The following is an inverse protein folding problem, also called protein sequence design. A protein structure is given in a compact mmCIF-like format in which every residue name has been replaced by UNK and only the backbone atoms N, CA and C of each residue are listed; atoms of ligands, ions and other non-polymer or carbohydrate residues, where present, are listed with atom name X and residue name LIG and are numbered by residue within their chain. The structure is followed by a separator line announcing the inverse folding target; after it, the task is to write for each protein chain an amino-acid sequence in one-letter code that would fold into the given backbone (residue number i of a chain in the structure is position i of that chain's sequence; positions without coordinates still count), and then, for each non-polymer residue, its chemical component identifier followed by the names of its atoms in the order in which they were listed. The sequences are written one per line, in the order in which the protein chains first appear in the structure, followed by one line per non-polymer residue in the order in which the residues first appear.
data_IF_457526049068
#
_entry.id   IF_457526049068
#
_cell.length_a   1.000
_cell.length_b   1.000
_cell.length_c   1.000
_cell.angle_alpha   90.00
_cell.angle_beta   90.00
_cell.angle_gamma   90.00
#
_symmetry.space_group_name_H-M   'P 1'
#
loop_
_entity.id
_entity.type
_entity.pdbx_description
1 polymer ?
#
# COMPACT_ATOMS: atom_id res chain seq x y z
N UNK A 1 -8.48 -30.77 -35.60
CA UNK A 1 -9.08 -29.60 -35.27
C UNK A 1 -9.71 -29.64 -34.03
N UNK A 2 -9.64 -28.76 -32.75
CA UNK A 2 -9.68 -28.90 -31.58
C UNK A 2 -11.01 -28.54 -31.40
N UNK A 3 -12.33 -29.59 -30.85
CA UNK A 3 -13.98 -29.32 -31.09
C UNK A 3 -13.94 -27.75 -29.96
N UNK A 4 -14.56 -26.78 -30.57
CA UNK A 4 -14.71 -25.76 -29.75
C UNK A 4 -15.70 -25.87 -28.70
N UNK A 5 -15.75 -26.11 -27.70
CA UNK A 5 -16.35 -25.92 -26.69
C UNK A 5 -17.34 -24.91 -26.64
N UNK A 6 -18.85 -25.12 -26.80
CA UNK A 6 -19.86 -24.39 -26.97
C UNK A 6 -20.36 -24.07 -25.36
N UNK A 7 -19.93 -22.91 -24.80
CA UNK A 7 -20.21 -22.39 -23.66
C UNK A 7 -21.75 -22.24 -23.38
N UNK A 8 -22.74 -23.18 -22.97
CA UNK A 8 -24.03 -22.84 -22.99
C UNK A 8 -24.70 -21.24 -22.37
N UNK A 9 -25.67 -20.95 -22.29
CA UNK A 9 -25.78 -19.33 -21.94
C UNK A 9 -25.77 -19.39 -20.47
N UNK A 10 -25.14 -18.26 -20.25
CA UNK A 10 -24.77 -17.99 -18.79
C UNK A 10 -26.41 -17.96 -18.17
N UNK A 11 -26.09 -18.45 -16.50
CA UNK A 11 -27.36 -18.70 -15.92
C UNK A 11 -27.43 -17.22 -15.47
N UNK A 12 -28.81 -16.63 -16.20
CA UNK A 12 -29.29 -15.13 -15.50
C UNK A 12 -29.15 -15.03 -13.99
N UNK A 13 -28.84 -13.90 -13.86
CA UNK A 13 -28.38 -13.50 -12.53
C UNK A 13 -29.48 -12.79 -11.75
N UNK A 14 -30.53 -13.64 -10.07
CA UNK A 14 -31.09 -12.75 -9.48
C UNK A 14 -30.60 -11.23 -9.65
N UNK A 15 -31.65 -10.64 -9.90
CA UNK A 15 -31.66 -9.00 -9.60
C UNK A 15 -31.02 -8.52 -8.30
N UNK A 16 -30.40 -9.24 -7.19
CA UNK A 16 -29.87 -8.96 -6.09
C UNK A 16 -28.13 -9.70 -6.77
N UNK A 17 -27.85 -10.13 -7.22
CA UNK A 17 -26.56 -10.70 -7.60
C UNK A 17 -26.27 -9.94 -8.51
N UNK A 18 -26.38 -9.48 -9.19
CA UNK A 18 -26.57 -7.67 -9.96
C UNK A 18 -26.35 -6.50 -9.32
N UNK A 19 -27.09 -6.62 -8.30
CA UNK A 19 -26.89 -5.41 -7.42
C UNK A 19 -25.22 -5.31 -6.81
N UNK A 20 -25.16 -6.23 -5.98
CA UNK A 20 -23.84 -6.98 -5.58
C UNK A 20 -22.72 -6.60 -6.33
N UNK A 21 -23.04 -7.11 -7.82
CA UNK A 21 -22.05 -7.24 -8.75
C UNK A 21 -21.41 -5.51 -8.87
N UNK A 22 -22.81 -5.15 -9.30
CA UNK A 22 -22.66 -3.66 -9.38
C UNK A 22 -21.63 -2.53 -8.14
N UNK A 23 -22.08 -2.86 -7.29
CA UNK A 23 -21.69 -2.45 -6.09
C UNK A 23 -20.08 -2.70 -5.82
N UNK A 24 -19.26 -3.95 -6.66
CA UNK A 24 -18.62 -4.43 -6.37
C UNK A 24 -17.36 -4.12 -7.33
N UNK A 25 -18.26 -3.85 -8.99
CA UNK A 25 -17.64 -2.66 -10.15
C UNK A 25 -17.10 -1.40 -9.41
N UNK A 26 -18.34 -0.33 -8.99
CA UNK A 26 -17.93 0.65 -8.23
C UNK A 26 -16.54 0.65 -7.54
N UNK A 27 -16.39 -0.25 -6.28
CA UNK A 27 -15.59 -0.57 -5.31
C UNK A 27 -14.33 -0.06 -7.00
N UNK A 28 -13.88 -1.82 -7.32
CA UNK A 28 -12.93 -1.71 -8.19
C UNK A 28 -12.39 -0.57 -9.31
N UNK A 29 -13.62 -0.30 -9.69
CA UNK A 29 -13.21 1.48 -10.44
C UNK A 29 -12.94 2.57 -9.60
N UNK A 30 -13.58 2.90 -8.27
CA UNK A 30 -12.48 3.89 -7.44
C UNK A 30 -11.59 3.30 -7.68
N UNK A 31 -10.88 2.15 -6.90
CA UNK A 31 -9.47 1.82 -7.20
C UNK A 31 -8.24 2.47 -8.22
N UNK A 32 -9.15 1.81 -9.12
CA UNK A 32 -8.29 2.42 -10.92
C UNK A 32 -8.49 3.60 -10.71
N UNK A 33 -9.33 4.03 -10.60
CA UNK A 33 -9.31 5.77 -10.94
C UNK A 33 -8.30 6.37 -10.00
N UNK A 34 -8.40 5.97 -8.75
CA UNK A 34 -7.12 6.68 -7.77
C UNK A 34 -6.00 6.45 -8.13
N UNK A 35 -5.70 5.05 -8.74
CA UNK A 35 -4.37 4.58 -9.32
C UNK A 35 -4.01 6.10 -10.46
N UNK A 36 -4.84 5.94 -11.29
CA UNK A 36 -4.78 6.79 -12.44
C UNK A 36 -4.93 8.84 -12.45
N UNK A 37 -5.70 9.28 -11.57
CA UNK A 37 -5.98 10.64 -11.68
C UNK A 37 -6.28 11.16 -9.93
N UNK A 38 -5.58 12.36 -9.97
CA UNK A 38 -5.66 12.77 -8.65
C UNK A 38 -7.36 13.47 -8.66
N UNK A 39 -7.83 13.96 -9.53
CA UNK A 39 -9.17 14.28 -9.98
C UNK A 39 -10.34 13.58 -10.12
N UNK A 40 -10.04 11.95 -10.61
CA UNK A 40 -10.72 10.75 -10.68
C UNK A 40 -11.58 10.38 -9.60
N UNK A 41 -11.91 11.26 -8.93
CA UNK A 41 -12.81 10.98 -7.71
C UNK A 41 -14.07 11.31 -8.26
N UNK A 42 -14.34 12.59 -9.57
CA UNK A 42 -15.27 12.77 -10.22
C UNK A 42 -16.60 11.69 -10.80
N UNK A 43 -15.60 10.65 -11.30
CA UNK A 43 -15.71 9.38 -12.35
C UNK A 43 -16.71 8.64 -10.70
N UNK A 44 -16.33 8.26 -10.18
CA UNK A 44 -16.41 7.31 -8.98
C UNK A 44 -17.88 7.86 -8.25
N UNK A 45 -17.72 9.56 -8.17
CA UNK A 45 -18.82 10.24 -7.61
C UNK A 45 -20.44 10.20 -8.35
N UNK A 46 -20.31 9.93 -10.14
CA UNK A 46 -21.13 9.48 -11.03
C UNK A 46 -21.81 8.50 -10.71
N UNK A 47 -20.72 7.25 -10.19
CA UNK A 47 -21.97 5.52 -10.20
C UNK A 47 -22.43 5.98 -8.86
N UNK A 48 -21.55 6.51 -8.14
CA UNK A 48 -22.53 6.67 -6.72
C UNK A 48 -23.28 7.01 -6.44
N UNK A 49 -23.64 7.95 -7.39
CA UNK A 49 -25.05 8.81 -7.87
C UNK A 49 -25.69 8.30 -8.26
N UNK A 50 -25.15 7.09 -9.45
CA UNK A 50 -26.24 6.31 -10.14
C UNK A 50 -26.93 5.33 -9.25
N UNK A 51 -25.93 4.54 -8.74
CA UNK A 51 -26.48 3.97 -7.39
C UNK A 51 -27.54 4.53 -6.33
N UNK A 52 -27.40 5.41 -6.03
CA UNK A 52 -28.48 6.38 -5.13
C UNK A 52 -29.27 6.51 -5.58
N UNK A 53 -29.76 6.74 -7.03
CA UNK A 53 -31.28 6.65 -7.39
C UNK A 53 -32.10 5.31 -7.92
N UNK A 54 -31.12 4.19 -7.74
CA UNK A 54 -31.15 2.96 -8.14
C UNK A 54 -31.37 2.51 -6.30
N UNK A 55 -31.41 2.82 -5.45
CA UNK A 55 -31.35 2.05 -4.22
C UNK A 55 -32.34 3.04 -2.97
N UNK A 56 -32.78 2.21 -2.54
CA UNK A 56 -33.44 2.89 -1.10
C UNK A 56 -32.42 3.62 -0.27
N UNK A 57 -32.58 4.81 0.42
CA UNK A 57 -31.98 5.25 1.33
C UNK A 57 -31.10 4.73 2.21
N UNK A 58 -32.07 3.30 2.85
CA UNK A 58 -30.83 2.45 3.61
C UNK A 58 -30.35 1.21 2.90
N UNK A 59 -30.16 1.16 1.55
CA UNK A 59 -29.43 -0.04 1.06
C UNK A 59 -28.55 0.77 0.47
N UNK A 60 -28.57 2.35 -0.21
CA UNK A 60 -27.66 3.19 -0.62
C UNK A 60 -26.59 3.23 0.85
N UNK A 61 -27.12 3.09 1.84
CA UNK A 61 -26.16 3.57 3.04
C UNK A 61 -25.09 2.43 3.26
N UNK A 62 -25.68 0.82 2.91
CA UNK A 62 -25.49 0.14 3.22
C UNK A 62 -23.94 -0.19 2.26
N UNK A 63 -24.62 0.29 1.02
CA UNK A 63 -23.39 0.00 -0.16
C UNK A 63 -22.61 0.94 -0.59
N UNK A 64 -22.87 1.97 0.00
CA UNK A 64 -21.80 3.15 0.49
C UNK A 64 -20.39 2.70 1.44
N UNK A 65 -21.08 2.09 2.70
CA UNK A 65 -20.43 1.63 3.77
C UNK A 65 -19.10 0.48 2.95
N UNK A 66 -19.88 -0.85 2.22
CA UNK A 66 -19.03 -1.58 1.82
C UNK A 66 -17.96 -1.19 0.94
N UNK A 67 -18.48 -0.01 -0.12
CA UNK A 67 -17.42 0.10 -0.82
C UNK A 67 -16.46 1.02 -0.43
N UNK A 68 -16.49 1.88 1.05
CA UNK A 68 -15.64 2.86 1.69
C UNK A 68 -14.73 1.56 2.64
N UNK A 69 -15.70 0.40 2.88
CA UNK A 69 -14.89 -0.94 3.53
C UNK A 69 -13.62 -1.45 2.38
N UNK A 70 -13.94 -1.73 1.38
CA UNK A 70 -12.99 -2.49 0.87
C UNK A 70 -12.01 -1.53 -0.26
N UNK A 71 -11.84 0.02 0.19
CA UNK A 71 -11.23 0.61 -0.52
C UNK A 71 -10.41 0.78 0.62
N UNK A 72 -10.82 0.86 2.03
CA UNK A 72 -9.71 0.87 3.34
C UNK A 72 -9.07 -0.41 3.21
N UNK A 73 -9.74 -1.43 3.12
CA UNK A 73 -9.27 -2.76 3.01
C UNK A 73 -8.34 -2.99 1.63
N UNK A 74 -7.88 -2.24 0.88
CA UNK A 74 -7.02 -2.19 -0.25
C UNK A 74 -6.11 -1.35 0.10
N UNK A 75 -6.03 0.29 0.71
CA UNK A 75 -5.47 0.73 1.42
C UNK A 75 -5.36 2.31 0.39
N UNK A 76 -6.60 2.50 0.05
CA UNK A 76 -6.76 3.46 -1.31
C UNK A 76 -7.75 5.15 -0.59
N UNK A 77 -8.26 4.47 0.16
CA UNK A 77 -9.08 5.73 1.03
C UNK A 77 -7.99 5.41 2.73
N UNK A 78 -6.96 5.53 3.08
CA UNK A 78 -6.59 5.50 4.85
C UNK A 78 -6.84 6.88 5.15
N UNK A 79 -7.73 6.33 6.54
CA UNK A 79 -8.08 7.32 6.75
C UNK A 79 -9.10 8.55 5.78
N UNK A 80 -9.88 8.10 5.28
CA UNK A 80 -10.50 9.01 4.33
C UNK A 80 -11.83 7.95 4.78
N UNK A 81 -12.82 8.48 3.92
CA UNK A 81 -13.98 7.78 3.64
C UNK A 81 -15.09 8.76 2.96
N UNK A 82 -15.97 8.41 1.67
CA UNK A 82 -16.58 8.76 0.82
C UNK A 82 -18.09 8.98 1.79
N UNK A 83 -18.50 10.00 1.64
CA UNK A 83 -19.44 10.25 2.95
C UNK A 83 -20.74 11.88 1.80
N UNK A 84 -21.70 11.17 1.88
CA UNK A 84 -22.64 11.97 1.36
C UNK A 84 -22.54 13.65 1.78
N UNK A 85 -22.90 14.55 1.22
CA UNK A 85 -22.94 15.78 1.44
C UNK A 85 -24.61 16.54 2.05
N UNK A 86 -24.61 17.10 2.79
CA UNK A 86 -26.26 17.66 2.95
C UNK A 86 -26.77 18.16 2.19
N UNK A 87 -26.17 18.61 0.81
CA UNK A 87 -26.58 18.96 -0.52
C UNK A 87 -27.19 18.00 -1.31
N UNK A 88 -26.98 16.70 -1.38
CA UNK A 88 -26.88 15.78 -1.97
C UNK A 88 -26.21 14.84 -2.70
N UNK A 89 -24.89 15.72 -2.92
CA UNK A 89 -23.42 15.05 -3.48
C UNK A 89 -22.81 14.37 -2.53
N UNK A 90 -21.41 14.13 -3.47
CA UNK A 90 -20.35 13.21 -2.11
C UNK A 90 -19.48 14.00 -1.74
N UNK A 91 -18.79 13.65 -0.90
CA UNK A 91 -16.99 14.34 -0.65
C UNK A 91 -15.78 13.53 0.17
N UNK A 92 -15.09 13.18 0.20
CA UNK A 92 -13.85 12.63 0.93
C UNK A 92 -13.89 13.93 2.25
N UNK A 93 -14.11 12.86 3.40
CA UNK A 93 -13.97 13.31 4.47
C UNK A 93 -12.88 12.78 5.43
N UNK A 94 -12.10 12.97 6.07
CA UNK A 94 -11.05 12.03 7.01
C UNK A 94 -12.30 11.71 8.33
N UNK A 95 -11.67 10.30 8.66
CA UNK A 95 -12.36 9.75 9.40
C UNK A 95 -11.87 10.70 10.51
N UNK A 96 -12.81 10.87 11.78
CA UNK A 96 -12.30 11.06 12.99
C UNK A 96 -11.06 10.16 13.91
N UNK A 97 -10.34 10.49 14.29
CA UNK A 97 -9.55 9.33 15.12
C UNK A 97 -10.35 8.70 16.16
N UNK A 98 -11.45 9.24 16.53
CA UNK A 98 -11.98 8.89 17.73
C UNK A 98 -13.11 7.88 17.23
N UNK A 99 -14.03 7.64 16.16
CA UNK A 99 -15.15 7.06 15.34
C UNK A 99 -14.37 5.41 14.91
N UNK A 100 -13.24 5.69 14.11
CA UNK A 100 -12.48 4.91 13.01
C UNK A 100 -11.66 3.87 14.16
N UNK A 101 -11.40 3.94 15.66
CA UNK A 101 -10.64 3.51 16.42
C UNK A 101 -11.90 2.63 17.22
N UNK A 102 -13.63 3.24 17.62
CA UNK A 102 -14.27 2.78 17.72
C UNK A 102 -15.19 1.33 16.87
N UNK A 103 -15.01 1.94 15.70
CA UNK A 103 -15.50 0.65 14.51
C UNK A 103 -14.27 -0.15 14.13
N UNK A 104 -13.13 0.11 14.22
CA UNK A 104 -12.14 -1.04 13.94
C UNK A 104 -11.75 -1.82 15.11
N UNK A 105 -11.99 -1.76 16.32
CA UNK A 105 -12.73 -2.28 17.76
C UNK A 105 -13.61 -3.20 17.65
N UNK A 106 -14.92 -2.75 17.06
CA UNK A 106 -16.21 -3.75 16.80
C UNK A 106 -15.74 -4.45 15.66
N UNK A 107 -15.15 -3.95 14.48
CA UNK A 107 -15.07 -4.83 13.39
C UNK A 107 -13.99 -5.74 13.81
N UNK A 108 -12.88 -5.70 14.51
CA UNK A 108 -12.28 -6.92 15.04
C UNK A 108 -13.30 -7.97 15.29
N UNK A 109 -14.17 -7.61 16.60
CA UNK A 109 -14.93 -8.38 17.44
C UNK A 109 -15.33 -9.31 16.80
N UNK A 110 -16.26 -8.71 15.51
CA UNK A 110 -17.64 -9.33 14.72
C UNK A 110 -16.62 -10.16 13.95
N UNK A 111 -15.66 -10.16 13.28
CA UNK A 111 -14.63 -10.89 12.84
C UNK A 111 -14.20 -12.09 13.38
N UNK A 112 -13.55 -11.94 15.08
CA UNK A 112 -13.26 -12.98 15.74
C UNK A 112 -15.00 -13.91 15.54
N UNK A 113 -15.77 -13.29 16.07
CA UNK A 113 -16.77 -14.06 16.33
C UNK A 113 -17.75 -14.87 15.12
N UNK A 114 -17.37 -14.73 13.99
CA UNK A 114 -17.44 -15.23 12.51
C UNK A 114 -16.84 -16.28 12.90
N UNK A 115 -15.28 -16.06 12.74
CA UNK A 115 -14.23 -16.92 12.95
C UNK A 115 -14.51 -18.40 13.96
N UNK A 116 -15.47 -18.11 14.82
CA UNK A 116 -15.44 -19.31 15.87
C UNK A 116 -17.08 -19.94 15.42
N UNK A 117 -17.53 -19.40 14.58
CA UNK A 117 -18.67 -20.02 14.04
C UNK A 117 -18.56 -20.63 12.77
N UNK A 118 -17.43 -21.96 12.95
CA UNK A 118 -17.64 -22.72 11.68
C UNK A 118 -18.73 -23.61 12.01
N UNK A 119 -19.73 -24.15 10.99
CA UNK A 119 -21.14 -24.61 10.89
C UNK A 119 -19.86 -26.20 11.07
N UNK A 120 -20.92 -27.00 12.36
CA UNK A 120 -20.25 -28.60 12.75
C UNK A 120 -20.97 -28.76 11.60
N UNK A 121 -19.51 -29.81 11.19
CA UNK A 121 -19.63 -30.50 9.96
C UNK A 121 -20.59 -31.57 10.28
N UNK A 122 -21.46 -31.28 8.88
CA UNK A 122 -22.94 -32.11 9.06
C UNK A 122 -22.78 -33.60 8.52
N UNK A 123 -23.15 -34.50 9.61
CA UNK A 123 -22.70 -35.59 9.61
C UNK A 123 -23.41 -36.19 8.14
N UNK A 124 -22.18 -36.47 7.36
CA UNK A 124 -22.87 -37.38 6.21
C UNK A 124 -22.79 -38.84 6.21
N UNK A 125 -23.98 -39.58 6.17
CA UNK A 125 -24.37 -40.58 6.18
C UNK A 125 -23.30 -41.62 5.06
N UNK A 126 -22.75 -42.43 5.62
CA UNK A 126 -22.64 -43.78 4.76
C UNK A 126 -20.92 -43.98 3.93
N UNK A 127 -20.11 -44.95 3.87
CA UNK A 127 -19.39 -45.70 3.33
C UNK A 127 -18.88 -45.18 1.84
N UNK A 128 -17.70 -45.34 1.90
CA UNK A 128 -16.90 -46.68 1.27
C UNK A 128 -15.39 -46.66 0.89
N UNK A 129 -14.54 -47.82 1.60
CA UNK A 129 -13.11 -47.59 1.50
C UNK A 129 -12.85 -48.16 0.25
N UNK A 130 -11.78 -47.58 -0.73
CA UNK A 130 -11.47 -48.45 -1.78
C UNK A 130 -9.87 -47.31 -1.80
N UNK A 131 -8.89 -48.15 -1.69
CA UNK A 131 -7.44 -47.49 -2.01
C UNK A 131 -7.29 -47.21 -3.62
N UNK A 132 -6.61 -46.03 -3.97
CA UNK A 132 -6.04 -45.58 -5.21
C UNK A 132 -4.89 -44.52 -4.54
N UNK A 133 -3.44 -45.14 -4.59
CA UNK A 133 -2.66 -44.57 -4.92
C UNK A 133 -2.14 -44.68 -6.20
N UNK A 134 -1.72 -43.04 -6.70
CA UNK A 134 -0.74 -42.92 -7.37
C UNK A 134 0.09 -41.42 -6.96
N UNK A 135 1.03 -41.20 -7.13
CA UNK A 135 2.32 -40.34 -7.33
C UNK A 135 2.18 -39.30 -8.12
N UNK A 136 3.19 -38.38 -7.67
CA UNK A 136 3.79 -37.44 -8.66
C UNK A 136 3.26 -35.92 -8.99
N UNK A 137 3.80 -34.32 -8.60
CA UNK A 137 3.65 -33.47 -9.21
C UNK A 137 2.17 -32.55 -9.80
N UNK A 138 2.40 -31.68 -8.42
CA UNK A 138 1.76 -30.24 -8.46
C UNK A 138 2.43 -29.18 -7.81
N UNK A 139 2.63 -28.11 -8.77
CA UNK A 139 3.37 -26.90 -8.47
C UNK A 139 2.49 -25.92 -8.19
N UNK A 140 3.00 -26.17 -6.81
CA UNK A 140 2.12 -25.22 -5.74
C UNK A 140 2.59 -23.78 -5.60
N UNK A 141 0.93 -22.95 -6.56
CA UNK A 141 0.64 -21.80 -6.89
C UNK A 141 0.94 -20.83 -5.99
N UNK A 142 1.98 -20.12 -5.25
CA UNK A 142 1.73 -19.34 -3.68
C UNK A 142 0.72 -19.09 -3.47
N UNK A 143 0.30 -19.74 -2.27
CA UNK A 143 -0.56 -18.78 -1.32
C UNK A 143 -0.60 -17.55 -1.35
N UNK A 144 -1.51 -16.78 -1.18
CA UNK A 144 -0.74 -15.25 -0.94
C UNK A 144 -1.45 -15.46 0.35
N UNK A 145 -0.40 -15.00 1.15
CA UNK A 145 -0.34 -14.84 2.98
C UNK A 145 -1.47 -13.71 2.93
N UNK A 146 -2.16 -14.09 4.27
CA UNK A 146 -3.14 -12.51 4.69
C UNK A 146 -2.50 -11.51 4.72
N UNK A 147 -2.56 -10.48 3.80
CA UNK A 147 -1.93 -8.99 4.26
C UNK A 147 -2.29 -8.96 5.59
N UNK A 148 -0.68 -8.40 6.81
CA UNK A 148 -0.99 -7.69 7.57
C UNK A 148 -1.56 -6.10 7.55
N UNK A 149 -3.17 -5.77 8.35
CA UNK A 149 -3.89 -4.74 8.10
C UNK A 149 -2.89 -3.41 8.82
N UNK A 150 -3.29 -2.37 8.34
CA UNK A 150 -2.37 -0.90 8.58
C UNK A 150 -2.99 -1.16 10.27
N UNK A 151 -2.23 -0.59 10.92
CA UNK A 151 -2.69 -0.07 12.74
C UNK A 151 -2.95 1.29 12.83
N UNK A 152 -3.60 1.75 13.14
CA UNK A 152 -3.80 3.28 13.51
C UNK A 152 -3.43 3.52 14.33
N UNK A 153 -2.65 2.98 15.30
CA UNK A 153 -2.28 3.73 16.65
C UNK A 153 -1.38 4.35 16.73
N UNK A 154 -0.04 4.04 15.36
CA UNK A 154 1.09 4.24 14.91
C UNK A 154 0.90 5.84 14.04
N UNK A 155 0.15 6.37 14.96
CA UNK A 155 0.18 8.12 14.34
C UNK A 155 0.98 8.66 15.00
N UNK A 156 2.14 9.32 14.11
CA UNK A 156 3.11 10.57 14.79
C UNK A 156 2.20 12.05 15.15
N UNK A 157 2.16 12.65 15.73
CA UNK A 157 2.10 14.24 15.46
C UNK A 157 2.51 14.76 15.00
N UNK A 158 2.15 15.66 13.47
CA UNK A 158 2.87 16.35 12.47
C UNK A 158 3.53 17.66 13.29
N UNK A 159 4.87 17.81 13.03
CA UNK A 159 5.54 18.81 13.47
C UNK A 159 6.29 18.85 14.87
N UNK A 160 6.70 17.62 16.02
CA UNK A 160 7.24 17.65 16.69
C UNK A 160 7.71 16.64 16.42
N UNK A 161 8.90 16.07 15.71
CA UNK A 161 9.41 15.00 15.94
C UNK A 161 10.54 14.48 16.71
N UNK A 162 10.57 13.80 17.47
CA UNK A 162 11.70 13.35 18.58
C UNK A 162 12.37 12.56 17.63
N UNK A 163 13.70 13.87 17.05
CA UNK A 163 14.63 12.77 16.17
C UNK A 163 15.86 12.12 17.09
N UNK A 164 15.95 10.83 16.56
CA UNK A 164 17.20 10.45 17.56
C UNK A 164 18.08 10.41 16.73
N UNK A 165 19.72 11.15 16.96
CA UNK A 165 20.38 11.39 15.91
C UNK A 165 21.87 10.22 15.75
N UNK A 166 21.29 8.99 16.28
CA UNK A 166 22.04 7.91 16.31
C UNK A 166 21.73 6.86 15.39
N UNK A 167 23.06 6.94 14.32
CA UNK A 167 22.79 5.71 13.75
C UNK A 167 23.26 4.69 14.02
N UNK A 168 21.85 3.59 14.11
CA UNK A 168 22.25 2.31 15.38
C UNK A 168 21.89 1.57 14.04
N UNK A 169 22.59 0.42 14.36
CA UNK A 169 22.52 -1.23 13.89
C UNK A 169 23.46 -1.18 11.98
N UNK A 170 23.89 -1.89 11.79
CA UNK A 170 25.11 -2.21 10.22
C UNK A 170 23.73 -2.12 9.31
N UNK A 171 22.32 -2.21 8.82
CA UNK A 171 21.23 -2.01 8.14
C UNK A 171 21.10 -0.39 7.99
N UNK A 172 20.52 0.15 8.54
CA UNK A 172 20.84 1.78 8.68
C UNK A 172 22.35 2.47 8.46
N UNK A 173 23.15 2.15 9.14
CA UNK A 173 24.58 2.60 8.21
C UNK A 173 24.58 1.84 6.18
N UNK A 174 24.32 0.73 6.34
CA UNK A 174 24.91 0.40 4.82
C UNK A 174 23.40 1.18 4.03
N UNK A 175 22.65 1.47 4.67
CA UNK A 175 21.38 2.50 3.56
C UNK A 175 21.32 3.83 4.10
N UNK A 176 22.15 4.89 4.78
CA UNK A 176 22.64 5.47 4.60
C UNK A 176 24.06 6.14 3.77
N UNK A 177 25.33 5.07 3.85
CA UNK A 177 26.35 5.21 2.83
C UNK A 177 25.67 5.29 1.63
N UNK A 178 24.80 4.01 1.17
CA UNK A 178 23.92 4.49 -0.28
C UNK A 178 23.27 5.52 -0.79
N UNK A 179 22.55 5.87 0.32
CA UNK A 179 21.83 6.98 -0.39
C UNK A 179 23.05 8.48 -0.09
N UNK A 180 23.59 8.47 0.45
CA UNK A 180 25.17 9.48 0.38
C UNK A 180 25.44 9.60 -0.65
N UNK A 181 25.93 8.42 -1.24
CA UNK A 181 26.86 8.25 -2.33
C UNK A 181 25.55 8.72 -3.60
N UNK A 182 24.63 8.51 -3.29
CA UNK A 182 23.39 9.36 -4.59
C UNK A 182 23.20 10.50 -4.81
N UNK A 183 23.79 11.60 -3.90
CA UNK A 183 23.09 12.31 -3.48
C UNK A 183 23.67 13.33 -5.16
N UNK A 184 23.05 14.47 -5.73
CA UNK A 184 23.26 14.86 -6.74
C UNK A 184 23.20 13.92 -8.10
N UNK A 185 22.59 12.57 -7.85
CA UNK A 185 22.54 12.16 -9.52
C UNK A 185 20.93 12.07 -9.53
N UNK A 186 20.90 11.65 -11.02
CA UNK A 186 19.62 11.76 -11.66
C UNK A 186 19.04 10.81 -10.82
N UNK A 187 17.71 10.93 -10.42
CA UNK A 187 16.58 9.88 -10.49
C UNK A 187 16.59 8.29 -11.31
N UNK A 188 16.94 7.25 -9.76
CA UNK A 188 16.65 5.97 -10.56
C UNK A 188 15.75 5.89 -11.43
N UNK A 189 15.67 6.20 -13.58
CA UNK A 189 14.98 5.92 -14.01
C UNK A 189 14.74 4.28 -14.94
N UNK A 190 15.27 3.60 -14.36
CA UNK A 190 15.41 2.31 -14.78
C UNK A 190 14.62 1.09 -14.20
N UNK A 191 14.46 1.10 -12.99
CA UNK A 191 13.23 0.87 -12.53
C UNK A 191 12.24 1.15 -13.10
N UNK A 192 11.87 2.37 -13.87
CA UNK A 192 10.71 3.17 -13.57
C UNK A 192 9.83 2.60 -14.96
N UNK A 193 10.32 1.59 -16.05
CA UNK A 193 9.94 1.14 -17.18
C UNK A 193 8.88 1.91 -18.06
N UNK A 194 8.94 3.62 -17.64
CA UNK A 194 7.81 4.49 -18.21
C UNK A 194 7.00 5.05 -17.78
N UNK A 195 6.76 5.01 -16.74
CA UNK A 195 6.38 5.60 -15.80
C UNK A 195 6.44 7.16 -16.14
N UNK A 196 5.51 8.33 -15.99
CA UNK A 196 5.34 9.19 -16.86
C UNK A 196 6.34 10.34 -16.38
N UNK A 197 7.31 10.60 -17.04
CA UNK A 197 8.70 11.67 -16.71
C UNK A 197 9.28 11.04 -15.25
N UNK A 198 10.44 12.24 -14.87
CA UNK A 198 10.79 12.58 -13.85
C UNK A 198 10.12 13.07 -12.35
N UNK A 199 8.95 12.39 -12.19
CA UNK A 199 7.53 13.14 -11.53
C UNK A 199 7.59 12.15 -10.36
N UNK A 200 7.18 10.79 -11.09
CA UNK A 200 6.97 10.15 -10.11
C UNK A 200 7.95 9.42 -9.42
N UNK A 201 9.37 9.27 -8.83
CA UNK A 201 10.11 8.18 -8.95
C UNK A 201 10.61 8.05 -6.91
N UNK A 202 10.05 8.95 -6.76
CA UNK A 202 10.50 8.68 -5.09
C UNK A 202 10.71 7.43 -4.39
N UNK A 203 9.27 6.66 -4.81
CA UNK A 203 9.64 5.60 -3.89
C UNK A 203 10.38 4.01 -4.64
N UNK A 204 10.96 4.82 -6.39
CA UNK A 204 11.66 3.43 -6.72
C UNK A 204 13.20 3.97 -6.96
N UNK A 205 13.50 5.52 -6.41
CA UNK A 205 14.99 6.24 -5.91
C UNK A 205 14.99 4.80 -4.31
N UNK A 206 14.06 5.27 -3.67
CA UNK A 206 14.16 4.44 -2.39
C UNK A 206 14.21 3.14 -2.49
N UNK A 207 13.89 2.55 -3.36
CA UNK A 207 13.77 0.71 -3.85
C UNK A 207 15.08 0.71 -3.95
N UNK A 208 15.79 1.35 -4.57
CA UNK A 208 17.24 1.29 -5.16
C UNK A 208 17.99 1.49 -4.43
N UNK A 209 18.43 2.77 -3.53
CA UNK A 209 18.99 3.09 -2.33
C UNK A 209 18.90 1.75 -1.34
N UNK A 210 17.48 1.04 -0.80
CA UNK A 210 17.88 0.03 -0.25
C UNK A 210 18.36 -1.13 -0.63
N UNK A 211 18.13 -1.55 -2.05
CA UNK A 211 19.31 -2.51 -2.91
C UNK A 211 20.20 -2.62 -2.73
N UNK A 212 21.29 -1.27 -3.08
CA UNK A 212 22.47 -0.98 -3.22
C UNK A 212 23.14 -1.17 -1.37
N UNK A 213 21.98 -0.86 -0.58
CA UNK A 213 22.87 -0.92 0.65
C UNK A 213 22.52 -2.78 1.28
N UNK A 214 21.90 -3.15 0.10
CA UNK A 214 21.51 -4.61 0.08
C UNK A 214 21.16 -5.20 2.04
N UNK A 215 20.04 -4.48 2.13
CA UNK A 215 18.94 -4.24 3.12
C UNK A 215 17.63 -5.10 2.99
N UNK A 216 17.28 -4.52 1.21
CA UNK A 216 16.07 -4.76 1.26
C UNK A 216 16.02 -5.18 -0.48
N UNK A 217 14.92 -5.97 -0.52
CA UNK A 217 14.99 -6.44 -2.23
C UNK A 217 13.36 -6.01 -3.71
N UNK A 218 12.57 -5.06 -2.67
CA UNK A 218 11.68 -4.44 -2.82
C UNK A 218 11.73 -3.78 -4.41
N UNK A 219 10.54 -3.63 -5.55
CA UNK A 219 10.79 -2.80 -6.31
C UNK A 219 9.85 -2.30 -6.56
N UNK A 220 8.96 -1.21 -5.67
CA UNK A 220 7.55 -0.67 -5.41
C UNK A 220 7.96 0.80 -6.02
N UNK A 221 7.30 1.26 -6.92
CA UNK A 221 7.01 2.71 -7.48
C UNK A 221 6.08 3.09 -7.21
N UNK A 222 5.13 2.63 -6.22
CA UNK A 222 4.16 3.30 -5.28
C UNK A 222 4.63 3.15 -3.88
N UNK A 223 4.45 5.07 -3.29
CA UNK A 223 4.70 4.87 -2.23
C UNK A 223 3.81 3.92 -0.78
N UNK A 224 2.42 3.81 -0.97
CA UNK A 224 1.70 2.64 -0.41
C UNK A 224 2.26 1.51 -0.66
N UNK A 225 2.87 1.12 -1.95
CA UNK A 225 3.18 -0.65 -1.76
C UNK A 225 4.67 -1.03 -1.43
N UNK A 226 5.47 0.06 -1.21
CA UNK A 226 6.71 0.35 -0.98
C UNK A 226 6.81 0.08 0.74
N UNK A 227 5.82 0.71 1.48
CA UNK A 227 5.64 0.91 2.92
C UNK A 227 5.24 -0.67 3.36
N UNK A 228 3.83 -0.87 2.41
CA UNK A 228 3.55 -2.52 2.96
C UNK A 228 4.29 -4.03 2.36
N UNK A 229 5.21 -3.44 1.42
CA UNK A 229 6.61 -4.54 1.08
C UNK A 229 7.52 -4.59 2.45
N UNK A 230 7.53 -3.30 2.63
CA UNK A 230 8.28 -3.17 3.91
C UNK A 230 8.42 -3.83 5.27
N UNK A 231 7.16 -3.27 5.40
CA UNK A 231 6.08 -3.61 6.08
C UNK A 231 6.52 -5.33 6.07
N UNK A 232 6.13 -5.96 5.33
CA UNK A 232 5.59 -7.43 5.18
C UNK A 232 8.04 -8.08 5.03
N UNK A 233 8.58 -7.50 4.66
CA UNK A 233 9.89 -7.77 5.04
C UNK A 233 10.23 -7.76 6.40
N UNK A 234 9.35 -7.18 7.72
CA UNK A 234 9.55 -7.17 8.98
C UNK A 234 10.36 -5.57 9.54
N UNK A 235 9.76 -5.11 9.02
CA UNK A 235 10.43 -3.68 9.27
C UNK A 235 9.04 -2.62 10.05
N UNK A 236 8.89 -2.55 10.79
CA UNK A 236 8.20 -1.56 12.35
C UNK A 236 8.28 -0.08 12.04
N UNK A 237 7.03 -0.02 12.06
CA UNK A 237 6.67 1.92 12.28
C UNK A 237 7.06 2.13 13.80
N UNK A 238 7.50 3.57 13.37
CA UNK A 238 7.91 4.26 14.34
C UNK A 238 7.59 6.02 14.52
N UNK A 239 7.51 6.44 15.46
CA UNK A 239 7.44 8.04 15.37
C UNK A 239 8.64 8.69 16.13
N UNK A 240 9.73 7.70 15.99
CA UNK A 240 11.05 8.48 16.19
C UNK A 240 11.75 8.35 15.44
N UNK A 241 11.94 9.00 14.32
CA UNK A 241 13.08 9.14 13.24
C UNK A 241 14.34 9.06 13.45
N UNK A 242 14.89 7.75 13.14
CA UNK A 242 16.40 7.74 13.22
C UNK A 242 16.75 7.91 11.73
N UNK A 243 18.36 7.73 11.61
CA UNK A 243 19.35 7.76 10.18
C UNK A 243 19.02 6.11 9.89
N UNK A 244 18.71 6.48 8.83
CA UNK A 244 18.43 4.95 7.78
C UNK A 244 17.03 4.33 7.87
N UNK A 245 16.14 5.24 8.47
CA UNK A 245 14.64 4.99 8.56
C UNK A 245 14.26 5.34 7.09
N UNK A 246 12.88 4.63 6.56
CA UNK A 246 12.67 5.15 5.83
C UNK A 246 11.21 5.96 6.26
N UNK A 247 11.00 7.25 5.94
CA UNK A 247 10.18 8.02 6.21
C UNK A 247 8.95 8.31 4.65
N UNK A 248 7.92 8.49 5.25
CA UNK A 248 7.24 8.15 4.44
C UNK A 248 6.20 9.84 4.79
N UNK A 249 5.36 10.29 3.81
CA UNK A 249 4.65 11.91 3.76
C UNK A 249 3.34 11.44 3.11
N UNK A 250 2.38 11.67 3.47
CA UNK A 250 0.97 11.22 2.76
C UNK A 250 0.16 12.61 3.35
N UNK A 251 -0.44 12.91 2.11
CA UNK A 251 -0.81 14.57 1.65
C UNK A 251 -2.26 14.78 1.28
N UNK A 252 -2.97 13.10 1.08
CA UNK A 252 -4.53 12.83 0.49
C UNK A 252 -3.96 11.73 -0.54
N UNK A 253 -5.16 11.53 -1.22
CA UNK A 253 -5.18 10.07 -1.99
C UNK A 253 -3.98 10.41 -3.17
N UNK A 254 -3.80 11.16 -4.03
CA UNK A 254 -2.47 11.00 -4.42
C UNK A 254 -1.16 12.09 -4.52
N UNK A 255 -1.11 12.86 -3.31
CA UNK A 255 0.60 12.93 -2.81
C UNK A 255 0.50 12.20 -1.89
N UNK A 256 1.43 11.34 -1.88
CA UNK A 256 2.49 10.58 -1.15
C UNK A 256 4.20 10.70 -1.77
N UNK A 257 4.95 11.12 -0.77
CA UNK A 257 6.58 11.20 -0.25
C UNK A 257 7.39 10.06 -0.31
N UNK A 258 8.35 9.75 -0.50
CA UNK A 258 8.92 8.80 0.70
C UNK A 258 10.92 8.94 0.10
N UNK A 259 11.59 9.64 1.26
CA UNK A 259 12.86 9.94 1.32
C UNK A 259 13.32 8.77 2.28
N UNK A 260 14.95 8.67 2.95
CA UNK A 260 15.40 7.96 3.76
C UNK A 260 15.99 8.86 4.93
N UNK A 261 15.55 8.85 5.99
CA UNK A 261 16.11 9.54 7.24
C UNK A 261 17.63 9.95 7.01
N UNK A 262 18.21 11.14 6.96
CA UNK A 262 19.29 10.95 7.07
C UNK A 262 19.89 11.70 8.64
N UNK A 263 21.43 12.20 8.78
CA UNK A 263 21.66 12.86 10.02
C UNK A 263 21.13 13.95 10.38
N UNK A 264 21.50 14.62 11.41
CA UNK A 264 21.21 16.49 11.87
C UNK A 264 19.66 16.50 11.01
N UNK A 265 18.60 15.36 11.30
CA UNK A 265 17.14 15.96 10.72
C UNK A 265 16.68 16.46 9.53
N UNK A 266 17.95 15.66 8.34
CA UNK A 266 17.76 15.84 7.34
C UNK A 266 16.99 14.29 6.77
N UNK A 267 16.21 14.71 5.29
CA UNK A 267 15.83 13.71 4.54
C UNK A 267 16.45 13.43 3.44
N UNK A 268 16.76 12.28 3.04
CA UNK A 268 17.30 11.96 1.63
C UNK A 268 16.48 12.09 0.28
N UNK A 269 16.16 12.30 -0.19
CA UNK A 269 14.59 12.27 -1.42
C UNK A 269 15.08 12.53 -2.55
N UNK A 270 13.67 12.17 -2.87
CA UNK A 270 14.18 12.41 -4.92
C UNK A 270 12.97 13.58 -4.84
N UNK A 271 13.55 14.90 -5.29
CA UNK A 271 12.71 16.26 -5.18
C UNK A 271 12.76 16.65 -6.83
N UNK A 272 11.23 16.04 -6.97
CA UNK A 272 10.94 16.15 -8.22
C UNK A 272 10.68 17.14 -9.21
N UNK A 273 10.96 18.54 -8.67
CA UNK A 273 11.27 19.53 -9.19
C UNK A 273 12.57 19.79 -10.02
N UNK A 274 14.07 19.43 -9.24
CA UNK A 274 15.21 18.99 -9.77
C UNK A 274 15.44 17.59 -10.72
N UNK A 275 14.19 16.53 -10.49
CA UNK A 275 14.79 15.34 -10.87
C UNK A 275 15.88 14.65 -10.22
N UNK A 276 16.51 14.97 -9.17
CA UNK A 276 17.59 14.71 -8.55
C UNK A 276 17.10 14.35 -7.29
N UNK A 277 18.15 13.23 -6.54
CA UNK A 277 18.36 12.60 -5.42
C UNK A 277 19.30 14.06 -4.35
N UNK A 278 18.65 14.64 -3.76
CA UNK A 278 19.29 15.45 -2.64
C UNK A 278 18.74 15.47 -1.06
N UNK A 279 19.38 16.32 -0.62
CA UNK A 279 19.42 16.36 1.06
C UNK A 279 18.30 17.48 1.41
N UNK A 280 17.30 17.17 2.03
CA UNK A 280 16.71 18.12 2.58
C UNK A 280 15.99 18.19 3.96
N UNK A 281 15.56 19.69 4.41
CA UNK A 281 15.30 19.42 6.13
C UNK A 281 13.88 18.25 6.48
N UNK A 282 14.38 17.28 7.61
CA UNK A 282 13.48 16.20 7.48
C UNK A 282 12.08 16.67 8.07
N UNK A 283 12.22 18.32 8.60
CA UNK A 283 10.63 19.28 8.74
C UNK A 283 9.85 19.21 7.52
N UNK A 284 10.50 18.82 6.16
CA UNK A 284 9.27 18.97 4.69
C UNK A 284 8.70 17.79 5.31
N UNK A 285 8.58 16.38 5.94
CA UNK A 285 7.89 15.67 6.18
C UNK A 285 6.79 16.06 7.21
N UNK A 286 7.23 16.73 8.24
CA UNK A 286 6.08 17.30 8.88
C UNK A 286 4.62 17.92 8.14
N UNK A 287 5.14 19.05 7.23
CA UNK A 287 3.83 19.25 6.67
C UNK A 287 2.89 18.33 6.12
N UNK A 288 3.30 16.95 6.25
CA UNK A 288 2.28 16.43 5.28
C UNK A 288 1.37 15.87 6.13
N UNK A 289 -0.08 15.38 6.15
CA UNK A 289 -0.85 15.12 7.03
C UNK A 289 -0.89 13.92 7.51
N UNK A 290 -0.11 12.99 7.26
CA UNK A 290 1.09 11.66 7.91
C UNK A 290 1.46 11.91 7.70
N UNK A 291 2.77 11.68 8.46
CA UNK A 291 4.04 10.71 8.68
C UNK A 291 4.34 9.33 8.95
N UNK A 292 4.82 8.53 8.35
CA UNK A 292 5.38 7.21 8.95
C UNK A 292 6.71 7.23 8.68
N UNK A 293 7.48 6.70 9.88
CA UNK A 293 8.85 5.90 9.80
C UNK A 293 8.76 4.61 9.64
N UNK A 294 9.86 3.78 9.08
CA UNK A 294 9.84 2.86 8.87
C UNK A 294 11.13 2.16 9.53
N UNK A 295 11.54 1.60 10.40
CA UNK A 295 12.71 1.37 10.88
C UNK A 295 13.21 -0.50 10.42
N UNK A 296 14.41 -0.77 9.62
CA UNK A 296 14.85 -1.60 9.30
C UNK A 296 15.04 -2.73 10.40
N UNK A 297 14.64 -3.93 9.97
CA UNK A 297 14.99 -4.88 11.03
C UNK A 297 16.51 -5.15 11.35
N UNK A 298 16.84 -5.18 12.81
CA UNK A 298 17.60 -5.86 13.27
C UNK A 298 18.61 -6.76 13.05
N UNK A 299 19.33 -6.98 12.66
CA UNK A 299 19.96 -8.07 12.05
C UNK A 299 20.04 -9.17 13.08
N UNK A 300 19.00 -10.04 13.05
CA UNK A 300 18.87 -11.19 13.77
C UNK A 300 20.26 -12.44 13.24
N UNK A 301 21.44 -11.86 14.08
CA UNK A 301 22.00 -13.20 13.64
C UNK A 301 22.82 -13.40 11.92
N UNK A 302 22.26 -12.09 10.90
CA UNK A 302 22.91 -12.78 9.57
C UNK A 302 24.21 -12.79 9.36
N UNK A 303 24.81 -13.83 8.57
CA UNK A 303 26.13 -13.76 9.21
C UNK A 303 26.36 -12.42 8.13
N UNK A 304 27.48 -12.04 8.55
CA UNK A 304 28.08 -10.36 8.03
C UNK A 304 28.66 -11.55 6.80
N UNK A 305 27.68 -11.35 6.03
CA UNK A 305 28.43 -11.46 4.08
C UNK A 305 28.65 -10.04 4.05
N UNK A 306 29.66 -10.06 3.42
CA UNK A 306 30.33 -8.38 2.56
C UNK A 306 29.04 -7.70 1.93
N UNK A 307 28.48 -7.20 2.41
CA UNK A 307 27.99 -6.12 1.34
C UNK A 307 28.02 -6.09 -0.03
N UNK A 308 27.51 -6.86 -0.73
CA UNK A 308 27.77 -6.57 -2.41
C UNK A 308 28.04 -5.27 -3.01
N UNK A 309 29.51 -5.28 -3.29
CA UNK A 309 30.27 -4.05 -3.93
C UNK A 309 28.63 -3.24 -4.52
N UNK A 310 28.28 -2.42 -4.46
CA UNK A 310 27.29 -1.20 -4.58
C UNK A 310 27.73 -1.44 -6.38
N UNK A 311 26.95 -2.12 -7.42
CA UNK A 311 27.20 -1.83 -8.27
C UNK A 311 26.86 -0.23 -8.92
N UNK A 312 27.98 0.02 -9.72
CA UNK A 312 28.29 1.83 -9.83
C UNK A 312 27.10 2.38 -10.14
N UNK A 313 26.74 3.03 -9.69
CA UNK A 313 25.53 4.02 -10.12
C UNK A 313 25.59 4.36 -11.63
N UNK A 314 24.36 3.51 -12.47
CA UNK A 314 25.03 3.73 -14.07
C UNK A 314 23.42 5.14 -14.51
N UNK A 315 24.29 6.09 -14.46
CA UNK A 315 22.97 7.07 -14.87
C UNK A 315 22.70 6.72 -16.27
N UNK A 316 21.03 7.31 -15.99
CA UNK A 316 20.28 6.97 -17.20
C UNK A 316 21.17 7.25 -17.88
N UNK A 317 20.76 7.20 -19.23
CA UNK A 317 21.68 7.87 -20.19
C UNK A 317 20.85 9.09 -20.66
N UNK A 318 21.38 9.75 -21.21
CA UNK A 318 20.94 11.41 -21.65
C UNK A 318 19.73 10.99 -22.52
N UNK A 319 18.85 12.04 -22.39
CA UNK A 319 17.62 12.46 -23.01
C UNK A 319 18.25 12.53 -24.60
N UNK A 320 18.10 11.63 -25.90
CA UNK A 320 18.27 12.01 -26.94
C UNK A 320 17.54 13.40 -27.09
N UNK A 321 18.46 14.13 -27.57
CA UNK A 321 18.32 16.08 -27.76
C UNK A 321 17.77 15.70 -29.79
#
# INVERSE_FOLDING_TARGET
MPQSEQFGPTPDLTPQARHDAEVIQIGSHAEQIFNQSPDGYKDVFKDLEKLRKEDTPEQFAKDLEAINQRLHLDGWLPNMEIVMTPKGGFMLRRQSDSEWKQEAQQRQQQYNDRSYAAPAPAASPGGYNSGYSPSEGASGRGGYAPRQRYNPEQRGNPGNFRYNPRVSGDAAKRIMAAAHSDIGQPMWRETNHGASGAREGCAASVSSVLRQAGVSNVHEMECHRLQAALQQEGWTVSHTPSPGDVVFGYGGLSRAHVGIVGENGTAMDNHSSTGQWSSDSLSYFGRWNETVFLHPPQAKDQPDTPAPTPAAHTPAPAPAG
#
